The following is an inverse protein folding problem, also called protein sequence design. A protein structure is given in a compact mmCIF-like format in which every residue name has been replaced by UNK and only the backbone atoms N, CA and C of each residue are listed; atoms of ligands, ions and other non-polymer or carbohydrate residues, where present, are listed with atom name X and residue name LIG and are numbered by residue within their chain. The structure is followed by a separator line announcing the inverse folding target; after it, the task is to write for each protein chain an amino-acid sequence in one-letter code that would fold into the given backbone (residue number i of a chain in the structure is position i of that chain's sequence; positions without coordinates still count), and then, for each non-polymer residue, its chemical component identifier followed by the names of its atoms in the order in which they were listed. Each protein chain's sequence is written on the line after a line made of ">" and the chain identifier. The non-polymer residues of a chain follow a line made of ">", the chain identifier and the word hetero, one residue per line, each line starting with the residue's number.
data_IF_846589178203
#
_entry.id   IF_846589178203
#
_cell.length_a   1.000
_cell.length_b   1.000
_cell.length_c   1.000
_cell.angle_alpha   90.00
_cell.angle_beta   90.00
_cell.angle_gamma   90.00
#
_symmetry.space_group_name_H-M   'P 1'
#
loop_
_entity.id
_entity.type
_entity.pdbx_description
1 polymer ?
#
# COMPACT_ATOMS: atom_id res chain seq x y z
N UNK A 1 1.60 -44.58 50.74
CA UNK A 1 1.40 -43.83 51.19
C UNK A 1 2.00 -42.31 50.42
N UNK A 2 1.44 -42.44 48.82
CA UNK A 2 0.29 -41.61 48.83
C UNK A 2 0.22 -40.02 49.12
N UNK A 3 0.58 -39.23 47.72
CA UNK A 3 -0.38 -37.74 47.69
C UNK A 3 0.69 -36.75 48.22
N UNK A 4 0.81 -35.72 46.75
CA UNK A 4 0.63 -35.40 45.87
C UNK A 4 1.64 -34.26 45.48
N UNK A 5 1.75 -34.76 44.17
CA UNK A 5 2.50 -33.79 43.45
C UNK A 5 1.66 -33.04 42.79
N UNK A 6 1.43 -31.36 43.18
CA UNK A 6 0.55 -30.37 42.55
C UNK A 6 1.41 -30.03 41.60
N UNK A 7 1.05 -30.52 40.35
CA UNK A 7 1.64 -30.15 38.93
C UNK A 7 0.62 -28.44 38.86
N UNK A 8 1.26 -27.64 39.53
CA UNK A 8 0.52 -26.14 39.13
C UNK A 8 1.28 -25.65 37.51
N UNK A 9 -0.16 -26.24 36.33
CA UNK A 9 0.42 -25.65 35.08
C UNK A 9 -0.09 -24.03 35.63
N UNK A 10 1.35 -23.46 35.39
CA UNK A 10 0.90 -21.83 34.78
C UNK A 10 -0.19 -22.44 33.73
N UNK A 11 -1.21 -21.01 33.76
CA UNK A 11 -1.83 -21.06 32.48
C UNK A 11 -0.88 -20.33 31.46
N UNK A 12 -1.22 -21.19 30.18
CA UNK A 12 -1.32 -20.64 29.01
C UNK A 12 -1.88 -19.21 28.86
N UNK A 13 -0.76 -18.25 28.57
CA UNK A 13 -1.63 -16.70 28.10
C UNK A 13 -2.14 -16.28 27.20
N UNK A 14 -2.97 -17.91 26.47
CA UNK A 14 -3.51 -17.70 25.49
C UNK A 14 -5.35 -17.72 25.63
N UNK A 15 -5.54 -18.40 26.69
CA UNK A 15 -6.95 -18.41 27.57
C UNK A 15 -7.35 -17.32 28.13
N UNK A 16 -6.97 -15.83 28.31
CA UNK A 16 -7.77 -14.95 28.68
C UNK A 16 -8.50 -14.23 27.79
N UNK A 17 -10.15 -14.29 28.16
CA UNK A 17 -11.04 -14.13 27.83
C UNK A 17 -10.71 -12.04 26.92
N UNK A 18 -11.21 -12.06 26.19
CA UNK A 18 -10.48 -10.56 25.22
C UNK A 18 -11.03 -9.41 26.01
N UNK A 19 -9.74 -9.08 27.07
CA UNK A 19 -10.54 -7.59 27.61
C UNK A 19 -10.88 -6.46 27.07
N UNK A 20 -10.95 -6.59 25.40
CA UNK A 20 -11.71 -5.51 24.97
C UNK A 20 -12.67 -5.57 24.17
N UNK A 21 -13.77 -5.66 24.37
CA UNK A 21 -14.98 -5.67 23.87
C UNK A 21 -15.99 -4.29 23.49
N UNK A 22 -17.03 -4.63 22.80
CA UNK A 22 -17.81 -3.27 21.82
C UNK A 22 -18.31 -2.24 23.35
N UNK A 23 -18.89 -3.15 24.65
CA UNK A 23 -19.14 -2.28 25.21
C UNK A 23 -18.04 -1.09 26.01
N UNK A 24 -16.83 -1.88 25.69
CA UNK A 24 -15.22 -0.77 26.33
C UNK A 24 -15.34 0.32 25.68
N UNK A 25 -15.66 -0.31 23.78
CA UNK A 25 -15.39 0.98 23.05
C UNK A 25 -16.39 1.63 22.91
N UNK A 26 -17.43 1.46 23.18
CA UNK A 26 -18.70 2.50 23.94
C UNK A 26 -18.47 3.28 24.74
N UNK A 27 -18.10 2.87 25.62
CA UNK A 27 -17.28 3.42 27.34
C UNK A 27 -16.64 4.44 26.87
N UNK A 28 -15.67 4.64 26.02
CA UNK A 28 -14.79 5.10 25.55
C UNK A 28 -15.41 6.59 24.94
N UNK A 29 -16.27 6.17 23.60
CA UNK A 29 -17.01 7.35 22.59
C UNK A 29 -18.26 8.04 23.56
N UNK A 30 -18.45 7.42 24.70
CA UNK A 30 -19.51 8.03 26.00
C UNK A 30 -18.46 8.76 26.25
N UNK A 31 -17.11 8.32 26.81
CA UNK A 31 -15.93 9.16 27.87
C UNK A 31 -15.47 10.46 26.42
N UNK A 32 -15.57 10.55 25.56
CA UNK A 32 -15.13 11.38 24.59
C UNK A 32 -16.58 12.41 24.38
N UNK A 33 -17.59 12.02 24.16
CA UNK A 33 -18.79 12.19 24.08
C UNK A 33 -19.26 13.30 24.75
N UNK A 34 -18.55 13.22 26.29
CA UNK A 34 -19.31 14.10 27.37
C UNK A 34 -18.03 15.09 27.48
N UNK A 35 -16.92 15.15 26.98
CA UNK A 35 -16.12 15.90 26.94
C UNK A 35 -15.24 16.06 25.60
N UNK A 36 -15.99 16.42 24.52
CA UNK A 36 -15.61 16.85 22.89
C UNK A 36 -14.34 18.35 22.67
N UNK A 37 -13.01 17.48 23.52
CA UNK A 37 -11.90 18.39 23.40
C UNK A 37 -11.02 17.68 22.04
N UNK A 38 -10.57 18.19 21.79
CA UNK A 38 -8.95 17.81 21.09
C UNK A 38 -8.17 16.93 22.57
N UNK A 39 -7.80 17.60 23.25
CA UNK A 39 -6.89 16.96 24.47
C UNK A 39 -8.14 15.26 24.63
N UNK A 40 -8.92 15.72 24.96
CA UNK A 40 -9.43 14.12 25.30
C UNK A 40 -9.47 13.41 24.07
N UNK A 41 -9.91 13.64 22.89
CA UNK A 41 -9.18 12.55 21.64
C UNK A 41 -8.21 12.56 22.00
N UNK A 42 -7.13 12.82 21.55
CA UNK A 42 -5.58 12.92 21.85
C UNK A 42 -5.38 11.88 23.39
N UNK A 43 -6.11 11.67 24.48
CA UNK A 43 -5.94 10.84 25.17
C UNK A 43 -6.34 9.50 25.17
N UNK A 44 -7.86 9.49 24.52
CA UNK A 44 -8.13 8.38 24.37
C UNK A 44 -7.52 7.63 22.63
N UNK A 45 -7.42 8.01 22.29
CA UNK A 45 -6.24 7.52 20.70
C UNK A 45 -4.93 7.05 21.29
N UNK A 46 -4.02 7.74 22.54
CA UNK A 46 -3.09 7.28 23.24
C UNK A 46 -3.46 6.03 23.78
N UNK A 47 -4.29 5.82 24.67
CA UNK A 47 -4.89 4.43 25.26
C UNK A 47 -5.64 3.73 24.37
N UNK A 48 -5.83 3.38 23.22
CA UNK A 48 -6.29 2.60 21.86
C UNK A 48 -4.93 2.09 21.17
N UNK A 49 -3.66 2.93 21.00
CA UNK A 49 -2.69 2.65 20.84
C UNK A 49 -1.91 1.70 21.71
N UNK A 50 -2.21 1.92 22.51
CA UNK A 50 -1.38 1.03 23.81
C UNK A 50 -1.96 -0.98 24.29
N UNK A 51 -3.16 -0.50 23.20
CA UNK A 51 -4.10 -2.14 23.22
C UNK A 51 -3.23 -3.27 22.76
N UNK A 52 -3.38 -3.86 23.05
CA UNK A 52 -2.64 -5.78 22.34
C UNK A 52 -3.99 -5.83 21.86
N UNK A 53 -3.92 -5.75 20.52
CA UNK A 53 -4.67 -6.33 19.36
C UNK A 53 -5.27 -8.16 19.64
N UNK A 54 -4.25 -8.61 20.11
CA UNK A 54 -5.17 -10.31 20.85
C UNK A 54 -5.74 -10.30 21.37
N UNK A 55 -6.20 -8.78 22.31
CA UNK A 55 -7.49 -8.87 23.87
C UNK A 55 -8.36 -8.26 23.21
N UNK A 56 -8.69 -7.74 21.92
CA UNK A 56 -9.98 -7.32 20.89
C UNK A 56 -11.25 -7.92 20.44
N UNK A 57 -11.56 -8.36 21.06
CA UNK A 57 -13.01 -8.99 20.48
C UNK A 57 -13.45 -8.87 19.13
N UNK A 58 -12.80 -10.22 18.16
CA UNK A 58 -13.63 -9.63 16.54
C UNK A 58 -14.78 -8.79 16.14
N UNK A 59 -15.87 -9.43 17.25
CA UNK A 59 -17.07 -8.38 17.57
C UNK A 59 -17.05 -6.57 17.62
N UNK A 60 -15.69 -6.30 18.11
CA UNK A 60 -15.13 -5.02 18.44
C UNK A 60 -14.75 -4.11 17.71
N UNK A 61 -14.45 -4.71 17.09
CA UNK A 61 -13.74 -4.17 15.45
C UNK A 61 -14.30 -3.25 14.83
N UNK A 62 -15.85 -2.98 14.83
CA UNK A 62 -16.66 -1.68 14.41
C UNK A 62 -16.68 -0.93 14.91
N UNK A 63 -17.28 -0.61 16.64
CA UNK A 63 -17.34 0.17 17.45
C UNK A 63 -15.42 0.90 17.52
N UNK A 64 -14.48 -0.16 17.55
CA UNK A 64 -13.29 0.45 17.24
C UNK A 64 -13.32 1.13 16.16
N UNK A 65 -13.18 0.86 14.88
CA UNK A 65 -13.20 1.69 13.96
C UNK A 65 -13.89 3.31 13.79
N UNK A 66 -15.43 2.38 14.40
CA UNK A 66 -15.99 4.16 14.56
C UNK A 66 -15.52 5.26 15.37
N UNK A 67 -14.81 4.58 16.81
CA UNK A 67 -14.50 5.25 17.71
C UNK A 67 -12.98 6.21 17.41
N UNK A 68 -12.37 5.40 16.44
CA UNK A 68 -10.92 5.61 15.74
C UNK A 68 -11.38 7.00 14.70
N UNK A 69 -12.32 6.74 13.87
CA UNK A 69 -13.13 7.70 13.09
C UNK A 69 -13.37 8.99 13.84
N UNK A 70 -14.19 8.90 14.64
CA UNK A 70 -14.87 9.96 15.39
C UNK A 70 -13.85 10.62 16.07
N UNK A 71 -12.51 9.81 16.62
CA UNK A 71 -11.29 10.52 17.29
C UNK A 71 -10.56 11.36 16.09
N UNK A 72 -10.13 11.09 14.98
CA UNK A 72 -9.54 11.53 14.11
C UNK A 72 -9.90 12.66 13.98
N UNK A 73 -11.21 12.55 13.46
CA UNK A 73 -12.33 14.05 12.84
C UNK A 73 -11.95 14.85 13.79
N UNK A 74 -12.10 14.83 15.20
CA UNK A 74 -11.68 15.78 16.28
C UNK A 74 -10.51 16.35 16.46
N UNK A 75 -9.67 15.68 15.67
CA UNK A 75 -8.42 16.35 16.45
C UNK A 75 -7.57 16.84 14.48
N UNK A 76 -6.89 18.06 15.12
CA UNK A 76 -6.67 18.61 13.96
C UNK A 76 -5.90 17.78 12.97
N UNK A 77 -5.42 17.82 11.79
CA UNK A 77 -4.46 16.72 11.29
C UNK A 77 -3.36 17.30 11.57
N UNK A 78 -2.78 18.81 11.65
CA UNK A 78 -1.92 19.53 11.30
C UNK A 78 -1.29 18.82 13.33
N UNK A 79 -2.46 19.17 14.21
CA UNK A 79 -1.89 18.18 15.58
C UNK A 79 -0.82 16.70 15.41
N UNK A 80 -1.83 15.74 14.37
CA UNK A 80 -1.72 14.49 14.48
C UNK A 80 -0.09 14.67 14.55
N UNK A 81 0.24 15.11 12.76
CA UNK A 81 1.63 15.66 12.27
C UNK A 81 2.55 16.11 12.55
N UNK A 82 2.20 17.84 13.07
CA UNK A 82 3.09 18.58 13.52
C UNK A 82 2.95 18.20 14.84
N UNK A 83 3.47 17.75 15.38
CA UNK A 83 4.48 18.73 16.96
C UNK A 83 5.42 18.10 17.92
N UNK A 84 6.11 19.70 17.76
CA UNK A 84 7.56 19.49 19.03
C UNK A 84 7.62 18.91 20.33
N UNK A 85 6.60 17.94 20.22
CA UNK A 85 6.57 17.17 21.71
C UNK A 85 6.47 15.77 20.94
N UNK A 86 7.24 15.20 21.26
CA UNK A 86 8.26 14.03 20.63
C UNK A 86 7.66 12.64 21.52
N UNK A 87 6.15 12.96 21.83
CA UNK A 87 5.62 11.71 22.25
C UNK A 87 4.33 11.63 20.95
N UNK A 88 3.89 12.64 20.17
CA UNK A 88 2.68 12.29 19.46
C UNK A 88 3.30 11.47 18.29
N UNK A 89 4.59 12.02 17.55
CA UNK A 89 4.79 11.40 16.88
C UNK A 89 5.71 9.64 16.81
N UNK A 90 6.12 9.85 18.50
CA UNK A 90 5.94 8.05 18.56
C UNK A 90 4.70 7.57 18.90
N UNK A 91 4.09 8.44 19.06
CA UNK A 91 2.45 7.60 19.08
C UNK A 91 2.05 7.37 17.86
N UNK A 92 2.38 7.73 17.11
CA UNK A 92 1.50 7.42 15.42
C UNK A 92 2.78 6.59 15.03
N UNK A 93 4.09 6.53 15.00
CA UNK A 93 4.97 5.41 14.53
C UNK A 93 4.56 4.27 15.09
N UNK A 94 4.51 4.51 16.58
CA UNK A 94 4.13 3.17 16.97
C UNK A 94 2.59 2.49 16.94
N UNK A 95 1.86 3.33 16.51
CA UNK A 95 0.80 2.73 15.68
C UNK A 95 1.01 1.82 14.49
N UNK A 96 1.74 2.91 13.75
CA UNK A 96 1.84 2.08 12.50
C UNK A 96 2.53 1.10 12.72
N UNK A 97 3.37 0.66 13.76
CA UNK A 97 3.97 -0.65 13.57
C UNK A 97 3.51 -1.60 14.25
N UNK A 98 2.14 -1.34 15.29
CA UNK A 98 1.76 -2.43 16.06
C UNK A 98 0.20 -2.40 15.67
N UNK A 99 -0.33 -1.24 14.89
CA UNK A 99 -1.52 -1.73 14.80
C UNK A 99 -1.94 -2.36 13.64
N UNK A 100 -3.67 -3.37 13.59
CA UNK A 100 -3.58 -4.01 11.99
C UNK A 100 -3.82 -3.61 10.55
N UNK A 101 -3.86 -3.99 10.05
CA UNK A 101 -3.66 -3.43 8.11
C UNK A 101 -4.93 -2.38 8.17
N UNK A 102 -6.47 -2.91 8.85
CA UNK A 102 -7.34 -2.00 8.53
C UNK A 102 -7.41 -0.72 8.94
N UNK A 103 -7.01 -0.76 10.65
CA UNK A 103 -6.59 0.48 11.35
C UNK A 103 -5.38 1.63 10.25
N UNK A 104 -4.51 0.74 10.01
CA UNK A 104 -3.44 1.87 9.11
C UNK A 104 -4.38 1.83 8.48
N UNK A 105 -5.37 1.72 7.34
CA UNK A 105 -5.87 1.95 6.18
C UNK A 105 -7.21 2.60 6.33
N UNK A 106 -7.43 3.18 7.85
CA UNK A 106 -8.07 4.31 7.99
C UNK A 106 -7.54 5.37 8.29
N UNK A 107 -6.44 4.85 8.93
CA UNK A 107 -5.40 6.23 9.42
C UNK A 107 -5.16 7.04 7.68
N UNK A 108 -5.01 6.05 6.68
CA UNK A 108 -4.29 6.44 5.69
C UNK A 108 -5.72 7.44 5.11
N UNK A 109 -6.65 6.53 4.71
CA UNK A 109 -8.07 7.40 3.62
C UNK A 109 -7.70 8.75 4.94
N UNK A 110 -7.85 8.59 6.29
CA UNK A 110 -8.47 10.24 6.76
C UNK A 110 -6.78 11.21 6.14
N UNK A 111 -5.77 10.90 6.15
CA UNK A 111 -4.98 11.77 5.85
C UNK A 111 -4.96 11.66 4.17
N UNK A 112 -5.37 11.15 3.80
CA UNK A 112 -5.64 11.52 2.15
C UNK A 112 -6.86 12.65 1.81
N UNK A 113 -7.75 12.32 2.46
CA UNK A 113 -9.02 13.29 2.75
C UNK A 113 -8.65 14.67 2.90
N UNK A 114 -7.66 14.38 3.93
CA UNK A 114 -7.11 16.18 4.10
C UNK A 114 -5.45 16.62 3.53
N UNK A 115 -5.39 16.52 2.20
CA UNK A 115 -4.28 15.91 1.53
C UNK A 115 -3.08 17.49 1.30
N UNK A 116 -4.12 18.37 1.17
CA UNK A 116 -3.99 19.76 1.64
C UNK A 116 -2.86 20.43 1.85
N UNK A 117 -2.93 19.89 3.37
CA UNK A 117 -2.28 19.96 4.44
C UNK A 117 -1.48 18.88 4.89
N UNK A 118 -1.91 17.88 4.64
CA UNK A 118 -0.46 16.51 5.01
C UNK A 118 0.03 16.45 4.26
N UNK A 119 0.15 16.60 2.77
CA UNK A 119 1.46 16.49 1.88
C UNK A 119 2.61 17.47 2.36
N UNK A 120 2.37 19.18 2.84
CA UNK A 120 3.34 19.97 2.95
C UNK A 120 4.07 19.12 3.85
N UNK A 121 3.32 18.64 5.33
CA UNK A 121 3.83 18.18 6.19
C UNK A 121 4.93 17.14 6.41
N UNK A 122 3.99 15.48 5.33
CA UNK A 122 4.70 14.73 5.27
C UNK A 122 6.24 14.54 4.33
N UNK A 123 6.05 16.01 3.43
CA UNK A 123 7.36 16.60 2.67
C UNK A 123 8.56 16.63 3.72
N UNK A 124 7.82 17.95 4.83
CA UNK A 124 8.63 18.43 5.82
C UNK A 124 9.33 18.08 7.16
N UNK A 125 8.03 18.32 8.33
CA UNK A 125 8.37 18.06 9.52
C UNK A 125 7.78 16.39 9.87
N UNK A 126 7.09 15.67 8.99
CA UNK A 126 6.70 14.41 9.10
C UNK A 126 7.33 13.29 8.13
N UNK A 127 8.57 13.15 7.97
CA UNK A 127 9.08 12.56 7.07
C UNK A 127 8.82 10.82 7.79
N UNK A 128 9.09 10.80 8.79
CA UNK A 128 9.45 9.56 9.13
C UNK A 128 7.61 8.81 9.32
N UNK A 129 6.95 9.97 9.18
CA UNK A 129 5.34 8.87 9.25
C UNK A 129 5.22 8.80 7.70
N UNK A 130 5.65 9.15 6.60
CA UNK A 130 5.52 8.73 5.34
C UNK A 130 6.33 7.30 5.42
N UNK A 131 7.41 7.77 6.03
CA UNK A 131 7.99 6.29 5.90
C UNK A 131 7.59 5.27 6.44
N UNK A 132 6.96 5.10 7.55
CA UNK A 132 6.55 4.19 8.49
C UNK A 132 4.92 3.74 7.58
N UNK A 133 4.34 4.53 7.17
CA UNK A 133 3.37 4.01 5.98
C UNK A 133 4.43 2.99 4.50
N UNK A 134 5.04 3.43 4.18
CA UNK A 134 5.65 3.17 3.60
C UNK A 134 6.53 1.78 3.41
N UNK A 135 6.82 1.33 4.77
CA UNK A 135 7.00 0.20 5.13
C UNK A 135 6.02 -0.64 5.54
N UNK A 136 4.36 -0.86 5.68
CA UNK A 136 3.30 -0.94 5.57
C UNK A 136 2.52 -1.48 3.94
N UNK A 137 3.46 -0.98 3.31
CA UNK A 137 3.14 -1.09 1.77
C UNK A 137 2.57 -2.86 1.48
N UNK A 138 3.54 -4.00 2.07
CA UNK A 138 3.63 -5.29 1.63
C UNK A 138 1.94 -5.64 2.12
N UNK A 139 1.25 -4.88 2.93
CA UNK A 139 -0.03 -5.39 3.99
C UNK A 139 -0.98 -5.99 2.98
N UNK A 140 -1.32 -7.21 2.23
CA UNK A 140 -2.48 -7.48 1.24
C UNK A 140 -3.56 -6.51 1.39
N UNK A 141 -4.25 -5.49 2.32
CA UNK A 141 -5.43 -5.02 2.10
C UNK A 141 -5.54 -3.51 2.22
N UNK A 142 -4.11 -2.73 2.46
CA UNK A 142 -3.99 -1.55 2.64
C UNK A 142 -3.31 -0.88 1.42
N UNK A 143 -2.18 -1.40 0.82
CA UNK A 143 -1.52 -0.89 -0.13
C UNK A 143 -1.72 -0.04 -1.31
N UNK A 144 -3.22 -0.28 -1.64
CA UNK A 144 -4.19 0.56 -2.70
C UNK A 144 -3.95 2.31 -1.81
N UNK A 145 -4.83 2.41 -0.71
CA UNK A 145 -4.92 3.49 -0.22
C UNK A 145 -3.61 4.35 0.89
N UNK A 146 -2.57 3.50 0.89
CA UNK A 146 -1.23 3.73 1.17
C UNK A 146 -0.50 4.52 -0.16
N UNK A 147 -0.66 4.32 -0.97
CA UNK A 147 -0.03 4.52 -2.45
C UNK A 147 -0.60 5.82 -2.95
N UNK A 148 -1.91 6.12 -2.60
CA UNK A 148 -2.99 7.05 -3.02
C UNK A 148 -2.77 8.10 -1.87
N UNK A 149 -2.15 7.91 -0.61
CA UNK A 149 -1.55 8.84 0.23
C UNK A 149 -0.06 9.34 0.05
N UNK A 150 0.65 8.14 -0.40
CA UNK A 150 2.27 8.48 -0.56
C UNK A 150 2.16 9.31 -1.74
N UNK A 151 1.73 8.76 -3.12
CA UNK A 151 1.75 9.37 -4.36
C UNK A 151 2.35 11.09 -4.24
N UNK A 152 1.43 12.04 -3.77
CA UNK A 152 1.53 12.98 -3.84
C UNK A 152 3.19 13.17 -2.74
N UNK A 153 3.59 12.70 -2.37
CA UNK A 153 4.76 13.04 -1.45
C UNK A 153 5.96 11.98 -1.74
N UNK A 154 5.53 11.23 -3.06
CA UNK A 154 6.68 10.44 -3.25
C UNK A 154 8.27 10.80 -4.01
N UNK A 155 8.20 12.86 -3.94
CA UNK A 155 9.51 13.01 -3.97
C UNK A 155 9.97 13.40 -2.73
N UNK A 156 9.74 13.16 -1.79
CA UNK A 156 10.30 13.13 -0.52
C UNK A 156 11.47 12.13 -0.75
N UNK A 157 12.87 12.60 -0.42
CA UNK A 157 14.08 11.76 -0.21
C UNK A 157 13.95 10.46 0.42
N UNK A 158 13.88 10.54 2.00
CA UNK A 158 13.49 9.45 2.58
C UNK A 158 11.91 8.83 2.40
N UNK A 159 11.49 8.93 1.63
CA UNK A 159 9.70 8.25 1.18
C UNK A 159 10.95 7.10 0.21
N UNK A 160 11.54 7.80 -0.56
CA UNK A 160 12.17 7.11 -2.14
C UNK A 160 13.12 6.51 -1.97
N UNK A 161 13.98 6.33 -0.53
CA UNK A 161 15.18 5.86 -0.17
C UNK A 161 14.63 4.27 0.75
N UNK A 162 13.43 4.56 1.12
CA UNK A 162 12.75 3.67 1.39
C UNK A 162 12.08 2.59 0.60
N UNK A 163 11.71 3.27 -0.61
CA UNK A 163 11.06 2.75 -1.41
C UNK A 163 11.72 1.88 -2.30
N UNK A 164 13.03 2.04 -2.68
CA UNK A 164 13.85 1.67 -3.50
C UNK A 164 14.76 1.02 -2.81
N UNK A 165 15.02 0.80 -1.35
CA UNK A 165 15.16 -0.51 -0.22
C UNK A 165 14.52 -1.13 -0.25
N UNK A 166 12.69 -1.33 -0.59
CA UNK A 166 12.31 -2.26 -0.53
C UNK A 166 12.05 -2.91 -2.03
N UNK A 167 12.30 -2.25 -2.97
CA UNK A 167 12.55 -2.96 -4.31
C UNK A 167 14.14 -3.83 -4.16
N UNK A 168 15.05 -3.22 -3.99
CA UNK A 168 16.34 -4.00 -3.94
C UNK A 168 16.55 -5.12 -3.29
N UNK A 169 15.46 -5.30 -1.98
CA UNK A 169 15.82 -6.49 -1.04
C UNK A 169 15.09 -7.66 -1.53
N UNK A 170 13.62 -7.00 -1.43
CA UNK A 170 12.66 -8.02 -1.85
C UNK A 170 12.68 -8.88 -3.04
N UNK A 171 12.55 -10.29 -3.05
CA UNK A 171 12.27 -11.25 -3.94
C UNK A 171 10.83 -11.56 -4.47
N UNK A 172 10.29 -10.97 -4.08
CA UNK A 172 8.69 -11.39 -4.05
C UNK A 172 8.17 -10.32 -4.96
N UNK A 173 7.31 -10.88 -6.28
CA UNK A 173 7.34 -10.20 -7.54
C UNK A 173 5.95 -9.19 -6.63
N UNK A 174 5.16 -9.60 -6.21
CA UNK A 174 4.31 -8.98 -5.82
C UNK A 174 4.25 -7.93 -4.73
N UNK A 175 5.18 -8.03 -3.72
CA UNK A 175 5.54 -6.74 -2.27
C UNK A 175 6.45 -6.05 -4.04
N UNK A 176 6.70 -6.13 -4.67
CA UNK A 176 7.67 -5.26 -5.81
C UNK A 176 6.69 -4.05 -6.38
N UNK A 177 5.46 -5.00 -7.13
CA UNK A 177 4.66 -4.14 -7.65
C UNK A 177 3.24 -3.51 -6.86
N UNK A 178 3.46 -4.17 -5.52
CA UNK A 178 2.77 -2.93 -4.46
C UNK A 178 3.52 -2.07 -4.02
N UNK A 179 4.74 -2.02 -4.06
CA UNK A 179 5.46 -0.49 -3.71
C UNK A 179 5.53 -0.03 -5.36
N UNK A 180 5.53 -0.35 -6.69
CA UNK A 180 5.45 0.37 -7.91
C UNK A 180 3.73 1.08 -7.33
N UNK A 181 3.10 0.30 -7.16
CA UNK A 181 1.26 1.15 -6.71
C UNK A 181 1.88 2.72 -6.46
N UNK A 182 2.95 3.03 -5.77
CA UNK A 182 3.33 4.63 -5.23
C UNK A 182 3.55 5.65 -6.58
N UNK A 183 4.47 4.69 -7.38
CA UNK A 183 5.04 5.10 -8.60
C UNK A 183 3.70 5.28 -9.53
N UNK A 184 3.12 4.52 -9.83
CA UNK A 184 1.82 4.69 -10.36
C UNK A 184 1.12 5.57 -10.58
N UNK A 185 0.60 5.51 -9.02
CA UNK A 185 -0.36 6.60 -8.23
C UNK A 185 -0.13 8.14 -8.39
N UNK A 186 1.55 8.13 -8.49
CA UNK A 186 1.92 9.45 -8.63
C UNK A 186 1.98 9.74 -10.00
N UNK A 187 2.21 8.80 -10.98
CA UNK A 187 1.69 9.16 -11.89
C UNK A 187 0.97 9.39 -12.83
N UNK A 188 -0.11 8.59 -12.33
CA UNK A 188 -1.72 8.84 -12.57
C UNK A 188 -2.20 10.11 -12.24
N UNK A 189 -1.70 10.95 -11.20
CA UNK A 189 -2.23 11.78 -10.44
C UNK A 189 -1.02 12.89 -10.58
N UNK A 190 -0.29 13.27 -11.69
CA UNK A 190 0.39 13.95 -12.08
C UNK A 190 1.64 14.85 -11.05
N UNK A 191 2.03 14.06 -10.24
CA UNK A 191 2.98 14.09 -9.25
C UNK A 191 4.28 13.61 -9.31
N UNK A 192 4.66 12.77 -10.75
CA UNK A 192 5.77 12.38 -11.02
C UNK A 192 6.54 13.75 -11.54
N UNK A 193 7.95 13.18 -10.40
CA UNK A 193 8.84 13.73 -11.39
C UNK A 193 10.41 13.16 -11.28
N UNK A 194 11.05 14.07 -11.91
CA UNK A 194 12.43 13.23 -12.19
C UNK A 194 13.02 12.70 -11.40
N UNK A 195 12.74 12.64 -9.92
CA UNK A 195 13.36 11.93 -8.90
C UNK A 195 13.21 10.52 -8.54
N UNK A 196 11.90 10.34 -9.43
CA UNK A 196 11.36 8.74 -9.51
C UNK A 196 11.50 8.10 -10.49
N UNK A 197 12.39 8.62 -11.84
CA UNK A 197 12.73 8.12 -12.72
C UNK A 197 13.65 6.73 -11.93
N UNK A 198 14.40 6.61 -10.91
CA UNK A 198 15.26 4.96 -11.09
C UNK A 198 13.98 4.20 -10.52
N UNK A 199 12.79 4.52 -10.18
CA UNK A 199 12.03 3.23 -9.36
C UNK A 199 11.19 3.03 -11.21
N UNK A 200 10.82 4.02 -11.80
CA UNK A 200 10.39 3.59 -12.74
C UNK A 200 11.43 2.80 -14.11
N UNK A 201 12.71 3.16 -14.14
CA UNK A 201 13.11 2.43 -14.88
C UNK A 201 13.34 1.02 -14.17
N UNK A 202 13.19 0.96 -13.09
CA UNK A 202 13.03 -0.80 -11.76
C UNK A 202 11.92 -1.57 -12.83
N UNK A 203 10.67 -0.36 -12.70
CA UNK A 203 9.62 -1.22 -13.48
C UNK A 203 9.65 -1.88 -14.82
N UNK A 204 10.27 -0.72 -15.49
CA UNK A 204 10.58 -0.85 -17.07
C UNK A 204 11.56 -1.66 -17.12
N UNK A 205 12.40 -2.28 -16.28
CA UNK A 205 13.14 -3.73 -15.86
C UNK A 205 12.18 -4.78 -15.78
N UNK A 206 11.45 -4.81 -15.14
CA UNK A 206 10.29 -6.05 -15.33
C UNK A 206 9.79 -6.60 -16.69
N UNK A 207 9.54 -5.52 -17.57
CA UNK A 207 9.18 -6.05 -18.92
C UNK A 207 10.13 -7.22 -19.28
N UNK A 208 11.87 -7.28 -19.02
CA UNK A 208 12.50 -7.72 -19.51
C UNK A 208 12.48 -9.14 -18.66
N UNK A 209 11.80 -9.65 -17.64
CA UNK A 209 11.64 -10.68 -16.67
C UNK A 209 11.38 -12.06 -17.51
N UNK A 210 11.95 -13.09 -16.84
CA UNK A 210 11.82 -14.48 -17.61
C UNK A 210 10.11 -14.76 -17.04
N UNK A 211 9.63 -14.16 -16.09
CA UNK A 211 8.52 -14.46 -15.47
C UNK A 211 7.85 -13.77 -16.50
N UNK A 212 6.61 -14.32 -17.70
CA UNK A 212 5.59 -13.87 -18.20
C UNK A 212 4.70 -13.34 -17.33
N UNK A 213 4.00 -12.96 -16.10
CA UNK A 213 3.27 -13.08 -15.60
C UNK A 213 3.56 -11.42 -14.74
N UNK A 214 5.02 -11.68 -14.75
CA UNK A 214 5.21 -10.17 -13.88
C UNK A 214 5.87 -9.26 -15.27
N UNK A 215 6.36 -9.56 -16.48
CA UNK A 215 6.42 -9.18 -17.13
C UNK A 215 5.14 -8.32 -17.98
N UNK A 216 3.54 -8.99 -17.81
CA UNK A 216 2.55 -8.87 -18.30
C UNK A 216 1.87 -7.55 -17.01
N UNK A 217 2.06 -7.64 -16.03
CA UNK A 217 1.63 -6.79 -14.88
C UNK A 217 2.76 -5.67 -15.14
N UNK A 218 3.91 -5.49 -15.51
CA UNK A 218 4.66 -4.37 -15.81
C UNK A 218 4.21 -3.80 -16.79
N UNK A 219 3.98 -4.26 -17.89
CA UNK A 219 2.84 -3.70 -19.32
C UNK A 219 1.61 -3.33 -18.89
N UNK A 220 1.14 -3.76 -18.22
CA UNK A 220 -0.72 -3.29 -17.67
C UNK A 220 -0.09 -2.61 -17.17
N UNK A 221 0.29 -2.52 -15.73
CA UNK A 221 0.94 -0.98 -15.16
C UNK A 221 1.18 0.09 -16.00
N UNK A 222 1.86 -0.06 -16.52
CA UNK A 222 2.90 0.71 -17.54
C UNK A 222 1.26 1.69 -18.59
N UNK A 223 0.65 0.35 -19.07
CA UNK A 223 -0.31 1.11 -20.04
C UNK A 223 -1.78 2.16 -19.13
N UNK A 224 -2.03 1.67 -18.38
CA UNK A 224 -2.76 2.60 -17.19
C UNK A 224 -2.35 3.36 -17.06
N UNK A 225 -1.12 3.76 -17.04
CA UNK A 225 -0.35 5.12 -16.45
C UNK A 225 -0.67 5.75 -17.98
N UNK A 226 -0.08 5.44 -19.09
CA UNK A 226 -0.33 5.73 -20.21
C UNK A 226 -1.98 6.50 -20.64
N UNK A 227 -2.62 5.53 -20.18
CA UNK A 227 -4.12 6.02 -20.25
C UNK A 227 -4.40 7.08 -19.60
N UNK A 228 -3.98 6.75 -18.65
CA UNK A 228 -5.00 7.52 -17.63
C UNK A 228 -4.29 9.24 -17.30
N UNK A 229 -3.24 9.30 -17.95
CA UNK A 229 -2.88 11.05 -18.52
C UNK A 229 -1.98 10.91 -19.40
N UNK A 230 -2.11 12.08 -20.31
CA UNK A 230 -1.51 12.75 -21.80
C UNK A 230 0.38 12.84 -20.95
N UNK A 231 0.40 13.28 -19.93
CA UNK A 231 1.87 13.22 -19.27
C UNK A 231 2.50 12.33 -18.87
N UNK A 232 1.88 11.29 -18.02
CA UNK A 232 2.39 9.40 -18.04
C UNK A 232 2.55 9.01 -19.39
N UNK A 233 1.72 9.32 -20.14
CA UNK A 233 2.07 8.85 -21.59
C UNK A 233 3.42 9.62 -22.14
N UNK A 234 3.69 10.45 -22.13
CA UNK A 234 4.79 11.25 -22.59
C UNK A 234 5.96 10.62 -21.53
N UNK A 235 5.94 10.55 -20.46
CA UNK A 235 7.02 9.52 -19.51
C UNK A 235 6.76 8.29 -19.62
N UNK A 236 6.06 7.46 -19.65
CA UNK A 236 6.39 6.54 -19.89
C UNK A 236 7.06 5.96 -21.45
N UNK A 237 6.74 6.89 -22.83
CA UNK A 237 7.13 6.80 -23.91
C UNK A 237 8.21 7.30 -23.78
N UNK A 238 9.02 8.31 -22.87
CA UNK A 238 10.44 8.52 -22.86
C UNK A 238 11.71 7.35 -22.22
N UNK A 239 10.66 6.28 -21.41
CA UNK A 239 11.59 5.84 -20.44
C UNK A 239 11.90 4.55 -21.06
N UNK A 240 11.63 4.39 -22.30
CA UNK A 240 12.17 2.94 -22.93
C UNK A 240 11.48 1.90 -23.15
N UNK A 241 10.36 1.80 -22.15
CA UNK A 241 9.28 0.65 -22.20
C UNK A 241 8.58 0.52 -23.63
N UNK A 242 8.45 1.58 -24.67
CA UNK A 242 7.79 0.95 -26.07
C UNK A 242 8.72 0.14 -26.66
N UNK A 243 9.95 0.03 -26.77
CA UNK A 243 11.18 -0.66 -27.45
C UNK A 243 10.91 -1.61 -26.94
N UNK A 244 11.03 -1.99 -24.97
CA UNK A 244 11.20 -3.36 -24.42
C UNK A 244 9.78 -4.03 -24.82
N UNK A 245 8.31 -3.22 -24.76
CA UNK A 245 7.26 -4.06 -25.14
C UNK A 245 7.10 -4.89 -26.66
N UNK A 246 7.43 -3.98 -27.53
CA UNK A 246 7.89 -4.09 -28.66
C UNK A 246 8.64 -5.53 -29.39
N UNK A 247 9.54 -5.77 -28.65
CA UNK A 247 11.02 -6.79 -28.30
C UNK A 247 10.29 -7.94 -27.75
N UNK A 248 9.52 -7.57 -26.51
CA UNK A 248 8.88 -8.63 -26.03
C UNK A 248 7.68 -9.78 -26.70
N UNK A 249 6.42 -8.68 -27.75
CA UNK A 249 5.95 -8.46 -28.44
C UNK A 249 6.59 -9.94 -29.87
N UNK A 250 7.66 -9.54 -30.13
CA UNK A 250 8.28 -10.27 -31.15
C UNK A 250 8.91 -11.50 -30.56
N UNK A 251 9.80 -11.67 -29.19
CA UNK A 251 10.15 -13.20 -28.86
C UNK A 251 8.72 -13.67 -28.56
N UNK A 252 7.45 -13.81 -28.38
CA UNK A 252 6.62 -14.58 -28.13
C UNK A 252 6.02 -14.59 -29.35
N UNK A 253 6.15 -13.98 -30.91
CA UNK A 253 6.07 -13.96 -32.12
C UNK A 253 6.81 -15.44 -32.11
N UNK A 254 8.31 -15.49 -31.84
CA UNK A 254 9.23 -16.22 -32.64
C UNK A 254 8.86 -17.58 -31.65
N UNK A 255 8.67 -17.51 -30.76
CA UNK A 255 8.98 -19.02 -29.82
C UNK A 255 7.41 -18.87 -28.55
N UNK A 256 6.04 -19.17 -29.51
CA UNK A 256 4.38 -19.23 -29.14
C UNK A 256 4.55 -20.14 -27.87
N UNK A 257 5.07 -21.25 -27.47
CA UNK A 257 5.00 -22.26 -26.59
C UNK A 257 5.63 -21.61 -25.59
N UNK A 258 6.47 -20.40 -25.58
CA UNK A 258 7.60 -20.08 -24.27
C UNK A 258 6.43 -19.24 -23.47
N UNK A 259 5.57 -18.97 -23.69
CA UNK A 259 4.68 -18.34 -22.87
C UNK A 259 3.52 -17.57 -23.12
N UNK A 260 2.33 -18.32 -23.06
CA UNK A 260 1.13 -17.95 -23.11
C UNK A 260 0.46 -16.24 -24.11
N UNK A 261 1.22 -15.83 -24.92
CA UNK A 261 0.65 -14.40 -25.19
C UNK A 261 0.33 -14.42 -26.50
N UNK A 262 -0.41 -15.74 -27.16
CA UNK A 262 -0.89 -16.07 -28.37
C UNK A 262 -2.63 -15.79 -27.70
N UNK A 263 -3.60 -15.36 -27.91
CA UNK A 263 -4.79 -15.43 -28.13
C UNK A 263 -5.10 -17.09 -28.96
N UNK A 264 -5.69 -18.22 -28.01
CA UNK A 264 -5.66 -19.46 -28.92
C UNK A 264 -6.36 -18.92 -30.52
N UNK A 265 -6.19 -19.15 -31.31
CA UNK A 265 -6.92 -19.05 -32.19
C UNK A 265 -7.76 -20.31 -32.23
N UNK A 266 -9.11 -19.85 -31.62
CA UNK A 266 -10.07 -21.12 -31.55
C UNK A 266 -10.17 -21.21 -33.45
N UNK A 267 -10.30 -21.70 -33.85
CA UNK A 267 -10.49 -22.70 -35.03
C UNK A 267 -9.40 -22.61 -36.52
N UNK A 268 -8.64 -23.11 -36.14
CA UNK A 268 -8.04 -23.95 -37.62
C UNK A 268 -7.75 -25.30 -37.78
N UNK A 269 -9.00 -26.28 -38.16
CA UNK A 269 -9.28 -27.38 -38.58
C UNK A 269 -8.06 -27.85 -39.93
N UNK A 270 -7.12 -28.46 -39.94
CA UNK A 270 -6.24 -28.38 -41.00
C UNK A 270 -6.78 -28.48 -42.70
N UNK A 271 -7.49 -27.92 -43.90
CA UNK A 271 -7.96 -28.74 -44.80
C UNK A 271 -7.00 -27.53 -46.17
N UNK A 272 -6.28 -28.38 -46.49
CA UNK A 272 -5.37 -28.17 -47.67
C UNK A 272 -6.50 -27.30 -48.96
N UNK A 273 -5.35 -26.64 -49.83
CA UNK A 273 -5.64 -26.20 -50.89
C UNK A 273 -6.49 -24.42 -50.84
N UNK A 274 -6.06 -23.60 -50.78
CA UNK A 274 -5.83 -22.45 -51.72
C UNK A 274 -4.47 -21.02 -51.28
N UNK A 275 -4.15 -21.01 -53.08
CA UNK A 275 -3.37 -20.16 -53.29
C UNK A 275 -4.88 -18.41 -52.68
N UNK A 276 -4.00 -17.81 -52.33
CA UNK A 276 -3.88 -16.56 -52.16
C UNK A 276 -2.97 -15.43 -51.73
N UNK A 277 -2.31 -15.05 -52.40
CA UNK A 277 -1.63 -13.78 -52.22
C UNK A 277 -2.18 -12.72 -51.40
N UNK A 278 -1.81 -11.97 -50.48
CA UNK A 278 -2.39 -10.68 -50.03
C UNK A 278 -0.98 -9.58 -49.62
N UNK A 279 -0.73 -8.59 -50.83
CA UNK A 279 0.34 -7.77 -50.72
C UNK A 279 0.21 -7.28 -49.06
N UNK A 280 1.57 -6.21 -48.70
CA UNK A 280 1.10 -5.54 -47.47
C UNK A 280 1.22 -4.33 -48.29
N UNK A 281 0.28 -3.50 -48.35
CA UNK A 281 0.35 -1.77 -48.93
C UNK A 281 1.38 -0.96 -47.65
N UNK A 282 1.97 -0.74 -47.97
CA UNK A 282 2.92 0.76 -47.02
C UNK A 282 1.55 1.63 -46.31
#
# INVERSE_FOLDING_TARGET
>A
MRSASSSDMEPSSDDQPPQWTSERFLELRAEFLAERTEFKALEILRRMVAIDVKQVDENAWLECKDLIAMLLNAIPVQTLLETQQARNDIMLLTALESCPSHVVTALASHFASHQDVVSPLLNGVAQAVAVAFARRINDPDTFEQLAKLLAPVSSNPQLLQELQHQLATTKSSEHRFKVYQVLLCAMERGYYTPTLAPMLQSLVGELSCNDILVAMAAMDALSDVAIASNVGAAVVNESGAPQKIYELMQSSKEAPDGGFLYPCRAGDQPNDNAENSYEWVM
#
